data_IF_765091896045
#
_entry.id   IF_765091896045
#
_cell.length_a   1.000
_cell.length_b   1.000
_cell.length_c   1.000
_cell.angle_alpha   90.00
_cell.angle_beta   90.00
_cell.angle_gamma   90.00
#
_symmetry.space_group_name_H-M   'P 1'
#
loop_
_entity.id
_entity.type
_entity.pdbx_description
1 polymer ?
#
# COMPACT_ATOMS: atom_id res chain seq x y z
N UNK A 1 -27.42 -7.69 -1.83
CA UNK A 1 -26.20 -6.82 -1.78
C UNK A 1 -24.84 -7.10 -0.59
N UNK A 2 -23.48 -7.47 -1.26
CA UNK A 2 -22.50 -7.36 -0.33
C UNK A 2 -21.70 -6.16 -0.22
N UNK A 3 -21.40 -5.96 0.87
CA UNK A 3 -20.31 -4.51 0.83
C UNK A 3 -19.05 -4.88 1.36
N UNK A 4 -18.13 -4.44 0.06
CA UNK A 4 -16.58 -4.80 0.50
C UNK A 4 -16.22 -2.99 0.86
N UNK A 5 -15.03 -3.45 1.82
CA UNK A 5 -14.23 -2.42 1.79
C UNK A 5 -13.15 -2.41 1.92
N UNK A 6 -12.11 -2.04 0.94
CA UNK A 6 -11.05 -2.30 0.55
C UNK A 6 -9.66 -0.91 0.82
N UNK A 7 -9.04 -1.23 1.24
CA UNK A 7 -8.11 -0.65 2.51
C UNK A 7 -6.35 -0.41 1.33
N UNK A 8 -5.79 0.58 1.20
CA UNK A 8 -4.40 1.05 0.36
C UNK A 8 -4.53 -0.01 -0.89
N UNK A 9 -5.01 -0.30 -1.82
CA UNK A 9 -4.75 -0.85 -2.87
C UNK A 9 -3.68 0.00 -3.75
N UNK A 10 -2.67 -1.17 -4.10
CA UNK A 10 -1.67 -0.66 -4.75
C UNK A 10 -1.07 -1.89 -6.24
N UNK A 11 -0.61 -1.76 -7.00
CA UNK A 11 -0.21 -2.71 -7.84
C UNK A 11 0.46 -1.70 -8.99
N UNK A 12 0.68 -2.43 -10.26
CA UNK A 12 1.00 -2.00 -11.45
C UNK A 12 0.12 -1.11 -12.14
N UNK A 13 0.72 -0.15 -12.85
CA UNK A 13 -0.03 0.89 -13.52
C UNK A 13 -0.66 1.91 -12.56
N UNK A 14 -0.74 1.65 -11.31
CA UNK A 14 -0.62 2.96 -10.14
C UNK A 14 -0.89 3.95 -10.50
N UNK A 15 -1.46 5.01 -10.86
CA UNK A 15 -1.50 6.54 -10.95
C UNK A 15 -0.22 7.55 -10.03
N UNK A 16 0.96 7.85 -10.65
CA UNK A 16 2.43 8.14 -10.29
C UNK A 16 2.12 9.24 -8.85
N UNK A 17 0.95 10.09 -8.35
CA UNK A 17 0.71 10.80 -7.53
C UNK A 17 0.63 9.49 -6.58
N UNK A 18 0.38 8.38 -5.87
CA UNK A 18 0.10 7.16 -5.08
C UNK A 18 1.37 7.22 -4.48
N UNK A 19 1.90 6.79 -3.55
CA UNK A 19 2.93 6.72 -2.23
C UNK A 19 4.03 5.96 -3.21
N UNK A 20 3.94 4.72 -4.06
CA UNK A 20 4.41 3.90 -4.12
C UNK A 20 5.19 4.05 -5.41
N UNK A 21 4.21 4.31 -6.56
CA UNK A 21 4.82 5.00 -7.51
C UNK A 21 5.78 5.80 -7.40
N UNK A 22 4.84 6.83 -6.83
CA UNK A 22 6.14 8.57 -6.05
C UNK A 22 7.32 8.30 -5.70
N UNK A 23 7.19 6.54 -4.69
CA UNK A 23 8.50 6.33 -4.30
C UNK A 23 9.72 6.17 -5.11
N UNK A 24 8.81 5.13 -6.25
CA UNK A 24 9.91 4.31 -7.14
C UNK A 24 10.22 5.12 -8.12
N UNK A 25 10.00 6.69 -8.69
CA UNK A 25 10.05 7.73 -9.76
C UNK A 25 11.20 8.68 -8.54
N UNK A 26 11.03 9.04 -7.51
CA UNK A 26 11.87 9.78 -6.69
C UNK A 26 13.20 8.94 -6.21
N UNK A 27 13.42 8.00 -5.75
CA UNK A 27 14.50 6.98 -6.06
C UNK A 27 14.97 6.97 -7.13
N UNK A 28 14.04 6.69 -8.10
CA UNK A 28 15.17 6.64 -9.31
C UNK A 28 15.72 8.11 -10.06
N UNK A 29 15.10 8.71 -10.06
CA UNK A 29 15.91 10.12 -9.94
C UNK A 29 16.57 11.01 -8.92
N UNK A 30 16.97 10.00 -8.23
CA UNK A 30 17.56 10.47 -7.07
C UNK A 30 17.11 11.77 -5.94
N UNK A 31 15.94 12.02 -6.02
CA UNK A 31 15.12 13.14 -5.33
C UNK A 31 15.32 12.51 -4.17
N UNK A 32 14.45 13.35 -3.03
CA UNK A 32 13.91 13.31 -1.28
C UNK A 32 12.86 13.10 -1.52
N UNK A 33 12.58 12.12 -0.97
CA UNK A 33 10.74 11.65 -0.22
C UNK A 33 10.49 12.06 0.99
N UNK A 34 9.60 12.76 0.68
CA UNK A 34 8.64 13.69 2.43
C UNK A 34 8.04 12.84 2.68
N UNK A 35 8.48 12.26 3.65
CA UNK A 35 7.54 11.34 4.58
C UNK A 35 6.42 11.80 5.88
N UNK A 36 5.19 11.83 5.54
CA UNK A 36 4.56 12.25 6.76
C UNK A 36 4.38 11.87 7.81
N UNK A 37 4.81 12.02 9.04
CA UNK A 37 5.27 11.05 10.52
C UNK A 37 4.42 11.92 11.45
N UNK A 38 4.02 11.67 12.63
CA UNK A 38 4.03 12.22 14.42
C UNK A 38 4.79 14.06 14.01
N UNK A 39 4.17 14.92 15.18
CA UNK A 39 4.57 15.87 15.28
C UNK A 39 6.20 15.51 15.98
N UNK A 40 6.27 14.72 16.49
CA UNK A 40 7.67 14.37 17.19
C UNK A 40 8.62 13.14 16.25
N UNK A 41 8.38 13.46 14.68
CA UNK A 41 9.63 12.95 13.49
C UNK A 41 9.99 11.26 13.92
N UNK A 42 9.20 10.79 14.67
CA UNK A 42 9.77 9.46 15.03
C UNK A 42 9.04 8.42 14.31
N UNK A 43 8.04 8.30 14.33
CA UNK A 43 7.01 7.47 13.33
C UNK A 43 6.54 7.67 12.35
N UNK A 44 6.28 7.37 11.05
CA UNK A 44 5.58 7.67 9.68
C UNK A 44 4.42 6.84 10.19
N UNK A 45 3.10 7.24 9.40
CA UNK A 45 2.08 6.82 9.56
C UNK A 45 2.20 5.17 8.34
N UNK A 46 0.76 4.92 9.04
CA UNK A 46 1.12 3.40 8.86
C UNK A 46 -0.32 3.10 8.40
N UNK A 47 -0.20 2.24 7.05
CA UNK A 47 -1.42 0.92 6.46
C UNK A 47 -0.90 -0.26 6.58
N UNK A 48 -2.18 -1.07 5.89
CA UNK A 48 -2.45 -2.39 5.34
C UNK A 48 -2.24 -2.11 3.91
N UNK A 49 -1.33 -2.40 3.39
CA UNK A 49 -1.31 -2.30 2.00
C UNK A 49 -1.66 -3.55 1.18
N UNK A 50 -2.46 -3.73 0.19
CA UNK A 50 -2.71 -4.54 -0.32
C UNK A 50 -2.71 -4.63 -2.15
N UNK A 51 -2.12 -5.59 -2.19
CA UNK A 51 -2.10 -6.16 -3.93
C UNK A 51 -3.64 -6.07 -4.22
N UNK A 52 -3.41 -5.09 -5.78
CA UNK A 52 -4.84 -5.38 -6.34
C UNK A 52 -5.43 -6.94 -6.85
N UNK A 53 -4.27 -7.77 -6.96
CA UNK A 53 -4.34 -9.07 -7.53
C UNK A 53 -5.09 -10.19 -6.09
N UNK A 54 -4.75 -9.65 -5.15
CA UNK A 54 -5.20 -9.74 -3.99
C UNK A 54 -6.21 -9.56 -3.49
N UNK A 55 -7.11 -7.92 -3.85
CA UNK A 55 -8.14 -7.96 -3.98
C UNK A 55 -9.47 -8.51 -5.05
N UNK A 56 -8.66 -8.68 -5.98
CA UNK A 56 -9.40 -9.66 -6.92
C UNK A 56 -9.68 -11.13 -6.26
N UNK A 57 -8.41 -12.16 -5.83
CA UNK A 57 -8.78 -12.71 -4.94
C UNK A 57 -10.06 -13.10 -3.85
N UNK A 58 -9.95 -12.39 -3.10
CA UNK A 58 -10.86 -11.71 -2.45
C UNK A 58 -12.35 -11.58 -2.62
N UNK A 59 -12.40 -10.56 -3.48
CA UNK A 59 -13.88 -10.68 -3.89
C UNK A 59 -14.33 -11.74 -4.79
N UNK A 60 -13.46 -12.25 -5.79
CA UNK A 60 -13.97 -13.77 -6.47
C UNK A 60 -14.49 -14.75 -4.93
N UNK A 61 -13.67 -15.29 -3.76
CA UNK A 61 -13.92 -15.74 -2.89
C UNK A 61 -15.07 -15.54 -1.92
N UNK A 62 -15.69 -14.15 -2.04
CA UNK A 62 -16.98 -13.52 -1.55
C UNK A 62 -17.85 -13.71 -2.16
N UNK A 63 -17.97 -13.76 -3.99
CA UNK A 63 -19.01 -14.19 -4.77
C UNK A 63 -19.50 -15.59 -4.17
N UNK A 64 -18.66 -16.45 -4.09
CA UNK A 64 -18.97 -17.98 -3.94
C UNK A 64 -18.90 -18.41 -2.42
N UNK A 65 -18.48 -17.43 -1.10
CA UNK A 65 -18.79 -17.66 0.00
C UNK A 65 -19.26 -16.77 1.08
N UNK A 66 -19.55 -15.46 0.12
CA UNK A 66 -19.97 -14.80 1.27
C UNK A 66 -21.56 -14.33 1.71
N UNK A 67 -21.88 -14.03 2.74
CA UNK A 67 -23.27 -13.92 2.34
C UNK A 67 -24.00 -12.51 1.96
N UNK A 68 -25.15 -12.66 1.89
CA UNK A 68 -26.02 -11.21 1.48
C UNK A 68 -26.28 -10.37 2.60
N UNK A 69 -26.36 -9.53 2.31
CA UNK A 69 -26.53 -8.64 3.39
C UNK A 69 -25.20 -7.86 4.28
N UNK A 70 -24.24 -8.79 4.04
CA UNK A 70 -23.10 -8.64 5.06
C UNK A 70 -21.88 -7.61 4.47
N UNK A 71 -20.67 -7.32 5.63
CA UNK A 71 -20.15 -6.37 5.23
C UNK A 71 -18.71 -7.10 5.34
N UNK A 72 -17.61 -7.11 4.49
CA UNK A 72 -16.58 -7.55 4.49
C UNK A 72 -15.62 -6.34 4.39
N UNK A 73 -14.19 -6.22 5.14
CA UNK A 73 -12.92 -5.70 5.20
C UNK A 73 -12.10 -6.48 4.33
N UNK A 74 -11.62 -6.19 3.33
CA UNK A 74 -10.53 -6.41 2.45
C UNK A 74 -8.98 -5.77 2.82
N UNK A 75 -7.93 -6.19 3.44
CA UNK A 75 -6.94 -5.38 4.09
C UNK A 75 -5.72 -6.55 3.89
N UNK A 76 -4.48 -5.96 3.73
CA UNK A 76 -3.48 -6.82 3.93
C UNK A 76 -3.34 -7.38 5.19
N UNK A 77 -2.27 -8.05 5.21
CA UNK A 77 -1.85 -9.09 6.02
C UNK A 77 -0.88 -8.79 7.01
N UNK A 78 -0.65 -7.37 7.09
CA UNK A 78 0.32 -6.75 7.97
C UNK A 78 0.16 -5.27 7.78
N UNK A 79 0.27 -4.39 8.87
CA UNK A 79 0.18 -3.10 9.61
C UNK A 79 1.91 -2.87 8.33
N UNK A 80 2.32 -1.71 7.85
CA UNK A 80 3.46 -0.97 7.80
C UNK A 80 3.51 0.26 7.28
N UNK A 81 4.52 0.74 7.87
CA UNK A 81 4.48 2.46 7.97
C UNK A 81 5.15 2.68 6.99
N UNK A 82 4.91 4.17 6.38
CA UNK A 82 5.03 4.84 5.34
C UNK A 82 6.78 4.33 5.02
N UNK A 83 7.57 4.90 5.88
CA UNK A 83 8.84 4.68 6.10
C UNK A 83 9.43 3.43 5.74
N UNK A 84 8.88 2.16 6.06
CA UNK A 84 9.46 1.07 5.83
C UNK A 84 8.94 0.60 4.72
N UNK A 85 7.82 1.41 3.97
CA UNK A 85 7.44 1.06 2.64
C UNK A 85 8.28 1.73 1.37
N UNK A 86 8.59 2.74 1.78
CA UNK A 86 10.16 3.81 1.01
C UNK A 86 11.54 3.09 1.04
N UNK A 87 11.43 2.26 2.50
CA UNK A 87 13.04 1.10 2.61
C UNK A 87 13.21 0.02 1.57
N UNK A 88 11.63 -0.49 1.80
CA UNK A 88 11.43 -1.86 1.00
C UNK A 88 11.65 -1.65 -0.24
N UNK A 89 11.15 -0.51 -1.41
CA UNK A 89 10.96 0.07 -2.49
C UNK A 89 12.77 0.23 -2.72
N UNK A 90 13.16 0.39 -2.17
CA UNK A 90 14.61 1.26 -2.23
C UNK A 90 15.72 -0.36 -2.50
N UNK A 91 15.49 -0.85 -1.14
CA UNK A 91 16.04 -2.17 -1.32
C UNK A 91 15.55 -2.64 -2.65
N UNK A 92 14.46 -2.92 -3.27
CA UNK A 92 13.81 -4.07 -4.41
C UNK A 92 14.95 -3.23 -5.75
N UNK A 93 15.36 -1.81 -5.43
CA UNK A 93 15.65 -1.30 -6.54
C UNK A 93 17.18 -1.06 -6.41
N UNK A 94 17.69 -1.58 -5.24
CA UNK A 94 19.11 -1.75 -5.28
C UNK A 94 19.99 -0.19 -5.15
N UNK A 95 18.82 0.77 -4.04
CA UNK A 95 19.24 2.22 -4.25
C UNK A 95 19.25 3.01 -2.99
N UNK A 96 19.60 3.73 -2.48
CA UNK A 96 19.78 4.38 -1.22
C UNK A 96 18.41 5.31 -1.59
N UNK A 97 17.92 5.37 -0.06
CA UNK A 97 16.67 6.13 -0.05
C UNK A 97 17.03 7.58 0.56
N UNK A 98 17.19 8.80 -0.21
CA UNK A 98 17.05 10.09 0.55
C UNK A 98 15.67 10.34 0.70
N UNK A 99 15.46 10.51 2.38
CA UNK A 99 13.96 10.95 2.76
C UNK A 99 14.16 11.82 3.96
N UNK A 100 12.56 12.84 4.53
CA UNK A 100 13.05 13.27 5.45
C UNK A 100 11.95 13.59 6.03
N UNK A 101 11.73 12.90 7.36
CA UNK A 101 10.17 12.99 8.04
C UNK A 101 9.27 14.50 7.80
N UNK A 102 8.36 14.66 7.71
CA UNK A 102 7.46 16.07 7.76
C UNK A 102 6.48 15.75 8.62
N UNK A 103 6.30 17.01 9.74
CA UNK A 103 4.99 16.71 10.49
C UNK A 103 3.85 16.72 9.21
N UNK A 104 2.54 15.98 9.79
CA UNK A 104 1.34 15.49 9.13
C UNK A 104 0.65 16.60 8.90
N UNK A 105 0.20 17.16 10.24
CA UNK A 105 -1.04 17.70 10.94
C UNK A 105 -0.37 19.39 10.08
N UNK A 106 0.80 19.95 9.83
CA UNK A 106 1.14 21.02 9.16
C UNK A 106 0.84 21.09 7.31
N UNK A 107 0.66 19.91 7.14
CA UNK A 107 0.66 19.69 5.54
C UNK A 107 -0.87 19.57 5.00
N UNK A 108 -1.73 18.49 6.01
CA UNK A 108 -2.72 17.74 5.59
C UNK A 108 -3.43 17.79 7.02
N UNK A 109 -3.90 19.12 7.33
CA UNK A 109 -5.35 19.13 8.80
C UNK A 109 -6.51 18.33 8.71
N UNK A 110 -6.33 17.19 9.54
CA UNK A 110 -7.56 16.53 9.69
C UNK A 110 -7.84 15.41 8.58
N UNK A 111 -6.16 14.61 8.25
CA UNK A 111 -6.09 13.40 7.60
C UNK A 111 -5.86 12.87 8.70
N UNK A 112 -6.14 10.96 8.72
CA UNK A 112 -5.38 10.42 8.98
C UNK A 112 -4.26 9.83 9.03
N UNK A 113 -3.16 9.47 10.67
CA UNK A 113 -1.69 9.08 10.38
C UNK A 113 -1.74 7.43 10.04
N UNK A 114 -2.59 6.94 10.79
CA UNK A 114 -3.21 5.57 11.15
C UNK A 114 -4.23 5.01 9.68
N UNK A 115 -4.31 4.29 8.65
CA UNK A 115 -5.43 3.50 8.25
C UNK A 115 -5.78 2.08 8.54
N UNK A 116 -6.60 1.58 9.41
CA UNK A 116 -6.43 0.14 9.28
C UNK A 116 -7.98 -0.23 9.23
N UNK A 117 -8.39 -1.79 8.54
CA UNK A 117 -9.76 -1.93 8.54
C UNK A 117 -9.17 -3.76 9.29
N UNK A 118 -10.10 -4.10 10.10
CA UNK A 118 -10.04 -5.21 10.63
C UNK A 118 -10.04 -6.54 9.47
N UNK A 119 -10.14 -7.03 9.02
CA UNK A 119 -9.72 -8.11 7.71
C UNK A 119 -10.01 -9.34 8.59
N UNK A 120 -9.99 -9.41 10.15
CA UNK A 120 -10.22 -10.82 10.45
C UNK A 120 -11.27 -11.80 10.00
N UNK A 121 -12.36 -11.80 9.79
CA UNK A 121 -13.72 -12.11 9.52
C UNK A 121 -13.56 -12.78 7.61
N UNK A 122 -12.96 -11.88 7.12
CA UNK A 122 -12.49 -12.91 5.78
C UNK A 122 -11.34 -13.88 5.84
N UNK A 123 -10.52 -13.34 6.90
CA UNK A 123 -9.61 -14.47 6.79
C UNK A 123 -10.49 -15.73 7.70
N UNK A 124 -10.86 -15.69 8.73
CA UNK A 124 -11.60 -16.70 9.22
C UNK A 124 -12.55 -17.29 8.42
N UNK A 125 -13.29 -16.59 7.62
CA UNK A 125 -13.91 -17.88 6.47
C UNK A 125 -12.42 -18.45 5.76
N UNK A 126 -11.66 -18.83 6.23
CA UNK A 126 -10.76 -19.68 5.13
C UNK A 126 -10.31 -18.67 3.81
N UNK A 127 -9.99 -17.74 4.01
CA UNK A 127 -9.23 -17.08 2.50
C UNK A 127 -8.06 -16.98 3.07
N UNK A 128 -6.93 -16.85 2.21
CA UNK A 128 -5.74 -16.86 1.77
C UNK A 128 -5.68 -15.99 0.61
N UNK A 129 -4.13 -14.95 1.31
CA UNK A 129 -4.07 -14.57 0.01
C UNK A 129 -3.24 -15.33 -0.94
N UNK A 130 -3.70 -15.14 -2.64
CA UNK A 130 -2.55 -15.85 -3.20
C UNK A 130 -1.24 -15.54 -3.47
N UNK A 131 -0.57 -13.89 -2.73
CA UNK A 131 0.79 -13.75 -3.11
C UNK A 131 1.10 -13.01 -2.22
N UNK A 132 1.96 -12.81 -1.13
CA UNK A 132 2.23 -12.29 -0.02
C UNK A 132 3.03 -10.91 -0.02
N UNK A 133 2.93 -10.16 0.90
CA UNK A 133 3.08 -9.01 1.23
C UNK A 133 4.56 -8.66 0.14
N UNK A 134 5.64 -9.05 0.62
CA UNK A 134 7.01 -8.65 -0.12
C UNK A 134 7.25 -9.29 -1.52
N UNK A 135 6.42 -9.95 -1.63
CA UNK A 135 6.78 -10.60 -3.20
C UNK A 135 5.82 -9.82 -3.91
N UNK A 136 4.61 -8.92 -3.86
CA UNK A 136 3.91 -8.31 -3.97
C UNK A 136 4.50 -7.17 -4.64
N UNK A 137 5.11 -6.48 -3.59
CA UNK A 137 5.75 -5.25 -3.69
C UNK A 137 7.13 -5.36 -5.04
N UNK A 138 7.87 -6.55 -4.27
CA UNK A 138 8.65 -6.77 -5.35
C UNK A 138 8.78 -6.92 -6.93
N UNK A 139 7.37 -7.68 -7.22
CA UNK A 139 6.66 -7.51 -8.69
C UNK A 139 6.34 -6.48 -9.19
N UNK A 140 5.81 -5.64 -8.12
CA UNK A 140 5.05 -4.21 -8.88
C UNK A 140 6.62 -2.88 -8.65
N UNK A 141 7.30 -3.00 -7.72
CA UNK A 141 8.52 -2.57 -8.53
C UNK A 141 9.08 -3.22 -9.96
N UNK A 142 9.74 -4.28 -9.83
CA UNK A 142 10.32 -4.86 -11.33
C UNK A 142 9.49 -4.44 -12.50
N UNK A 143 8.50 -4.59 -11.85
CA UNK A 143 7.26 -4.23 -13.38
C UNK A 143 7.01 -2.63 -13.50
N UNK A 144 7.28 -1.73 -12.74
CA UNK A 144 7.15 -0.36 -13.00
C UNK A 144 8.89 0.04 -13.55
N UNK A 145 10.01 -0.76 -13.13
CA UNK A 145 10.79 -0.34 -13.72
C UNK A 145 11.68 -0.12 -14.84
N UNK A 146 10.65 -1.97 -15.25
CA UNK A 146 10.60 -2.17 -17.33
C UNK A 146 9.52 -1.52 -17.92
N UNK A 147 8.50 -0.86 -16.71
CA UNK A 147 7.50 -0.34 -17.69
C UNK A 147 7.34 1.38 -17.26
N UNK A 148 8.66 2.31 -17.50
CA UNK A 148 8.41 3.47 -17.04
C UNK A 148 7.53 4.41 -17.25
N UNK A 149 7.15 3.90 -18.23
CA UNK A 149 5.95 5.24 -19.11
C UNK A 149 4.69 5.27 -18.04
N UNK A 150 5.12 4.51 -17.28
CA UNK A 150 3.97 4.99 -16.29
C UNK A 150 3.69 5.64 -15.14
N UNK A 151 5.37 5.67 -14.97
CA UNK A 151 5.44 7.29 -14.36
C UNK A 151 6.09 8.37 -15.01
N UNK A 152 5.34 8.72 -16.10
CA UNK A 152 5.72 9.78 -16.72
C UNK A 152 4.41 10.53 -16.60
N UNK A 153 3.96 11.59 -16.78
CA UNK A 153 2.59 12.56 -16.52
C UNK A 153 2.50 13.43 -17.33
#
# INVERSE_FOLDING_TARGET
>A
LMIVNVMNAFGERQHVEKFIPLCIDRILKSEKIYIHSYPDMKESGTRFYIHARNIAAAVLFLITNGNLGEKYNISGEREVSNLEMAQMIARVMGKTLDYEMVDFHSDRPGHDLRYGLDGSKLFGMGFKLPVNFEESITKTVNWTLENKKWLEY
#
